data_IF_187190607566
#
_entry.id   IF_187190607566
#
_cell.length_a   1.000
_cell.length_b   1.000
_cell.length_c   1.000
_cell.angle_alpha   90.00
_cell.angle_beta   90.00
_cell.angle_gamma   90.00
#
_symmetry.space_group_name_H-M   'P 1'
#
loop_
_entity.id
_entity.type
_entity.pdbx_description
1 polymer ?
#
# COMPACT_ATOMS: atom_id res chain seq x y z
N UNK A 1 -4.96 1.30 9.27
CA UNK A 1 -5.03 0.50 8.19
C UNK A 1 -4.53 -1.04 8.44
N UNK A 2 -4.77 -2.01 8.25
CA UNK A 2 -4.10 -3.46 8.20
C UNK A 2 -4.84 -3.98 7.24
N UNK A 3 -3.17 -4.11 6.37
CA UNK A 3 -2.97 -4.94 5.26
C UNK A 3 -3.30 -6.73 5.29
N UNK A 4 -4.30 -7.15 4.91
CA UNK A 4 -4.61 -8.65 5.29
C UNK A 4 -4.56 -9.40 3.73
N UNK A 5 -3.02 -10.21 3.45
CA UNK A 5 -3.64 -11.26 2.91
C UNK A 5 -4.67 -12.37 3.15
N UNK A 6 -5.55 -13.06 2.21
CA UNK A 6 -6.16 -14.25 2.58
C UNK A 6 -5.51 -15.32 1.87
N UNK A 7 -5.29 -16.90 2.16
CA UNK A 7 -5.18 -17.84 1.11
C UNK A 7 -6.62 -18.13 0.97
N UNK A 8 -6.52 -19.09 -0.24
CA UNK A 8 -7.79 -20.02 -0.66
C UNK A 8 -6.80 -21.28 -0.54
N UNK A 9 -7.40 -22.12 0.61
CA UNK A 9 -7.22 -23.69 0.58
C UNK A 9 -8.12 -23.94 -0.19
N UNK A 10 -7.39 -25.02 -1.32
CA UNK A 10 -8.71 -25.21 -2.45
C UNK A 10 -9.25 -26.76 -1.93
N UNK A 11 -8.96 -27.07 -0.95
CA UNK A 11 -9.36 -28.67 -0.54
C UNK A 11 -10.08 -28.81 0.66
N UNK A 12 -10.91 -27.76 1.43
CA UNK A 12 -12.24 -27.49 1.88
C UNK A 12 -12.83 -26.38 1.90
N UNK A 13 -14.25 -26.43 2.18
CA UNK A 13 -14.95 -25.50 1.94
C UNK A 13 -14.94 -24.66 3.16
N UNK A 14 -14.38 -24.70 3.93
CA UNK A 14 -14.48 -23.91 5.12
C UNK A 14 -13.23 -22.82 4.87
N UNK A 15 -13.72 -21.32 5.69
CA UNK A 15 -13.26 -19.99 6.06
C UNK A 15 -11.92 -19.31 5.31
N UNK A 16 -12.09 -18.48 4.53
CA UNK A 16 -11.16 -17.61 4.32
C UNK A 16 -10.57 -16.93 5.48
N UNK A 17 -9.20 -17.45 6.11
CA UNK A 17 -8.33 -17.26 7.41
C UNK A 17 -6.99 -15.74 6.84
N UNK A 18 -7.11 -15.19 7.69
CA UNK A 18 -5.87 -13.93 7.64
C UNK A 18 -4.65 -15.08 7.51
N UNK A 19 -3.54 -14.92 6.39
CA UNK A 19 -2.77 -15.65 6.51
C UNK A 19 -1.24 -14.51 6.56
N UNK A 20 -1.63 -13.23 6.49
CA UNK A 20 -0.68 -12.32 6.83
C UNK A 20 -0.88 -11.07 7.23
N UNK A 21 -0.59 -10.41 7.92
CA UNK A 21 -1.37 -8.98 8.35
C UNK A 21 -0.28 -7.94 8.71
N UNK A 22 -0.22 -6.80 8.13
CA UNK A 22 0.86 -5.74 8.88
C UNK A 22 0.19 -4.86 9.52
N UNK A 23 0.86 -4.71 10.53
CA UNK A 23 0.18 -3.13 11.55
C UNK A 23 1.47 -2.35 11.90
N UNK A 24 1.13 -1.12 11.97
CA UNK A 24 2.52 -0.32 12.28
C UNK A 24 2.40 -0.17 13.75
N UNK A 25 3.37 0.38 14.70
CA UNK A 25 2.70 0.92 16.21
C UNK A 25 3.70 1.99 16.39
N UNK A 26 2.60 2.71 16.92
CA UNK A 26 1.66 2.52 16.96
C UNK A 26 0.81 2.21 15.99
N UNK A 27 -0.63 1.58 15.93
CA UNK A 27 -1.02 1.80 14.08
C UNK A 27 -1.93 2.45 13.40
N UNK A 28 -2.38 3.62 14.61
CA UNK A 28 -2.48 5.07 13.81
C UNK A 28 -1.46 5.70 12.46
N UNK A 29 -0.03 5.19 13.12
CA UNK A 29 1.13 5.85 11.78
C UNK A 29 0.93 5.34 10.89
N UNK A 30 0.00 3.97 10.08
CA UNK A 30 -0.18 3.42 9.22
C UNK A 30 -1.62 3.65 9.06
N UNK A 31 -2.45 4.73 8.25
CA UNK A 31 -3.66 4.31 8.04
C UNK A 31 -3.89 5.88 6.68
N UNK A 32 -4.45 5.45 5.59
CA UNK A 32 -4.63 5.99 4.32
C UNK A 32 -6.30 5.80 4.26
N UNK A 33 -6.98 7.00 4.33
CA UNK A 33 -7.94 7.50 4.43
C UNK A 33 -8.94 7.19 3.03
N UNK A 34 -8.46 6.90 2.29
CA UNK A 34 -8.59 6.79 0.68
C UNK A 34 -7.29 6.54 -0.23
N UNK A 35 -7.26 5.87 -1.37
CA UNK A 35 -6.53 5.43 -2.58
C UNK A 35 -5.28 4.77 -1.43
N UNK A 36 -5.00 3.01 -1.82
CA UNK A 36 -3.92 2.54 -1.37
C UNK A 36 -3.27 0.99 -1.78
N UNK A 37 -2.52 0.40 -1.74
CA UNK A 37 -2.33 -0.77 -2.60
C UNK A 37 -1.54 -1.59 -1.86
N UNK A 38 -1.15 -3.19 -1.93
CA UNK A 38 -0.61 -4.13 -1.53
C UNK A 38 -0.12 -5.18 -2.73
N UNK A 39 1.23 -5.01 -2.80
CA UNK A 39 1.45 -6.00 -3.78
C UNK A 39 2.76 -6.88 -3.29
N UNK A 40 2.43 -8.45 -3.00
CA UNK A 40 2.87 -9.49 -3.23
C UNK A 40 4.39 -9.57 -3.91
N UNK A 41 5.59 -9.59 -3.19
CA UNK A 41 6.39 -9.68 -4.21
C UNK A 41 7.39 -11.08 -4.57
N UNK A 42 7.63 -12.03 -5.29
CA UNK A 42 8.58 -13.14 -6.11
C UNK A 42 9.33 -13.25 -4.58
N UNK A 43 10.07 -12.32 -4.02
CA UNK A 43 10.74 -12.59 -2.54
C UNK A 43 10.16 -13.10 -0.99
N UNK A 44 8.73 -12.68 -1.09
CA UNK A 44 7.98 -13.19 -0.46
C UNK A 44 7.96 -11.57 0.64
N UNK A 45 8.20 -10.62 0.05
CA UNK A 45 8.45 -8.66 0.66
C UNK A 45 6.69 -8.46 0.09
N UNK A 46 6.33 -7.41 1.08
CA UNK A 46 4.92 -7.09 0.49
C UNK A 46 5.38 -5.70 0.27
N UNK A 47 4.85 -4.67 -0.90
CA UNK A 47 5.42 -3.46 -1.38
C UNK A 47 3.75 -3.00 -0.67
N UNK A 48 3.87 -1.76 -0.35
CA UNK A 48 2.69 -1.01 0.48
C UNK A 48 2.42 0.26 -0.44
N UNK A 49 1.76 0.53 -0.40
CA UNK A 49 0.82 2.13 -0.89
C UNK A 49 0.03 2.69 0.54
N UNK A 50 0.83 3.18 0.60
CA UNK A 50 -0.02 4.18 1.77
C UNK A 50 -0.70 5.48 0.92
N UNK A 51 -1.49 5.60 0.03
CA UNK A 51 -1.68 6.36 -1.02
C UNK A 51 -1.94 8.05 -0.47
N UNK A 52 -2.77 8.29 0.44
CA UNK A 52 -3.36 9.56 1.03
C UNK A 52 -2.30 10.15 1.35
N UNK A 53 -0.92 9.67 1.81
CA UNK A 53 0.25 10.13 2.93
C UNK A 53 1.44 10.05 1.87
N UNK A 54 1.01 9.87 0.38
CA UNK A 54 1.98 9.39 -0.75
C UNK A 54 3.41 8.87 -0.43
N UNK A 55 2.51 7.58 0.53
CA UNK A 55 4.59 6.70 1.13
C UNK A 55 4.31 5.32 0.19
N UNK A 56 5.39 5.30 -0.11
CA UNK A 56 5.56 3.68 -0.79
C UNK A 56 6.73 2.78 0.04
N UNK A 57 6.37 2.04 0.63
CA UNK A 57 7.28 0.90 1.61
C UNK A 57 7.53 -0.07 1.39
N UNK A 58 8.21 -0.95 1.63
CA UNK A 58 8.64 -2.63 1.21
C UNK A 58 8.58 -3.27 2.35
N UNK A 59 8.04 -4.22 3.04
CA UNK A 59 8.21 -4.54 4.08
C UNK A 59 7.86 -6.50 4.34
N UNK A 60 9.23 -6.88 5.37
CA UNK A 60 9.38 -8.32 5.36
C UNK A 60 8.55 -9.02 5.74
N UNK A 61 8.01 -10.72 5.52
CA UNK A 61 7.28 -11.33 5.92
C UNK A 61 7.24 -11.38 7.86
N UNK A 62 8.02 -10.71 8.37
CA UNK A 62 8.27 -10.67 9.85
C UNK A 62 7.72 -9.60 10.30
N UNK A 63 7.49 -8.17 8.79
CA UNK A 63 7.60 -7.25 9.23
C UNK A 63 7.93 -6.31 9.64
N UNK A 64 9.47 -6.10 9.20
CA UNK A 64 10.74 -5.20 9.23
C UNK A 64 10.45 -3.92 7.76
N UNK A 65 10.69 -3.25 7.78
CA UNK A 65 10.58 -2.39 6.64
C UNK A 65 12.02 -2.12 6.15
N UNK A 66 12.64 -2.65 4.94
CA UNK A 66 13.52 -2.61 4.21
C UNK A 66 13.91 -1.76 2.91
N UNK A 67 12.69 -1.01 2.54
CA UNK A 67 12.52 -0.19 1.93
C UNK A 67 11.95 1.20 1.75
N UNK A 68 12.26 2.38 1.71
CA UNK A 68 10.97 3.34 2.07
C UNK A 68 11.35 4.16 0.81
N UNK A 69 9.93 4.91 0.14
CA UNK A 69 9.88 6.47 -0.26
C UNK A 69 9.21 7.14 0.12
N UNK A 70 8.91 8.46 0.11
CA UNK A 70 8.13 9.68 -0.22
C UNK A 70 8.08 10.42 -0.66
N UNK A 71 6.75 10.71 -1.46
CA UNK A 71 6.89 11.59 -1.98
C UNK A 71 7.12 13.10 -1.93
N UNK A 72 7.94 13.66 -2.56
CA UNK A 72 8.58 15.40 -2.00
C UNK A 72 7.53 15.99 -3.59
N UNK A 73 6.54 15.80 -4.21
CA UNK A 73 6.08 16.56 -5.10
C UNK A 73 4.36 16.80 -4.09
N UNK A 74 4.10 18.02 -3.69
CA UNK A 74 3.18 18.45 -2.98
C UNK A 74 2.13 19.34 -4.10
N UNK A 75 0.58 18.89 -3.96
CA UNK A 75 0.09 20.16 -5.29
C UNK A 75 -1.81 19.92 -4.69
N UNK A 76 -1.74 21.48 -4.65
CA UNK A 76 -3.38 21.51 -4.40
C UNK A 76 -4.61 20.47 -5.19
N UNK A 77 -4.89 19.67 -4.84
CA UNK A 77 -5.94 18.83 -5.76
C UNK A 77 -7.37 19.82 -6.03
N UNK A 78 -7.35 20.12 -7.47
CA UNK A 78 -8.30 21.07 -7.73
C UNK A 78 -9.00 20.79 -8.79
N UNK A 79 -10.39 20.32 -8.14
CA UNK A 79 -11.58 19.60 -8.74
C UNK A 79 -12.51 20.64 -8.89
N UNK A 80 -13.21 21.03 -10.33
CA UNK A 80 -14.44 22.26 -10.37
C UNK A 80 -15.08 21.59 -9.24
N UNK A 81 -16.07 21.95 -8.21
CA UNK A 81 -17.39 21.92 -7.41
C UNK A 81 -16.83 20.83 -6.93
N UNK A 82 -15.67 20.17 -6.17
CA UNK A 82 -15.26 19.27 -5.02
C UNK A 82 -15.26 19.84 -4.18
N UNK A 83 -15.82 19.52 -2.76
CA UNK A 83 -15.54 19.61 -1.04
C UNK A 83 -15.29 19.20 -0.44
N UNK A 84 -14.23 18.05 -0.68
CA UNK A 84 -13.65 17.40 -0.10
C UNK A 84 -13.49 17.22 1.42
N UNK A 85 -14.25 16.61 2.21
CA UNK A 85 -13.32 16.71 3.96
C UNK A 85 -12.06 16.27 4.39
N UNK A 86 -11.81 15.36 2.90
CA UNK A 86 -10.30 14.72 3.55
C UNK A 86 -9.24 14.71 3.25
N UNK A 87 -9.45 15.37 1.75
CA UNK A 87 -8.17 15.59 0.49
C UNK A 87 -8.55 17.24 0.49
N UNK A 88 -7.82 17.82 1.58
CA UNK A 88 -7.70 19.77 1.58
C UNK A 88 -5.96 19.91 1.89
N UNK A 89 -5.86 21.29 0.58
CA UNK A 89 -4.78 21.71 1.07
C UNK A 89 -4.18 21.03 -0.13
N UNK A 90 -2.03 21.34 -0.13
CA UNK A 90 -1.43 20.83 -0.88
C UNK A 90 -0.97 19.06 -0.39
N UNK A 91 -1.31 18.14 -1.09
CA UNK A 91 -1.20 16.85 -0.95
C UNK A 91 0.09 16.20 -1.86
N UNK A 92 0.63 15.07 -1.33
CA UNK A 92 1.31 14.35 -1.98
C UNK A 92 0.81 12.61 -2.73
N UNK A 93 -0.43 12.81 -2.73
CA UNK A 93 -1.26 11.43 -2.29
C UNK A 93 -0.46 10.31 -4.09
N UNK A 94 -0.47 9.27 -3.65
CA UNK A 94 -0.10 8.38 -4.57
C UNK A 94 -1.14 7.49 -4.75
N UNK A 95 -1.81 7.39 -6.33
CA UNK A 95 -3.33 6.43 -6.48
C UNK A 95 -2.83 4.85 -6.04
N UNK A 96 -1.70 4.56 -6.85
CA UNK A 96 -0.99 3.57 -6.51
C UNK A 96 0.24 3.21 -7.09
N UNK A 97 1.18 2.38 -6.17
CA UNK A 97 2.92 1.71 -7.35
C UNK A 97 2.24 0.24 -6.99
N UNK A 98 3.41 0.09 -8.34
CA UNK A 98 4.15 -1.34 -8.17
C UNK A 98 5.53 -1.97 -8.71
N UNK A 99 5.74 -2.61 -7.79
CA UNK A 99 7.42 -3.03 -8.14
C UNK A 99 7.02 -4.47 -9.22
N UNK A 100 8.14 -4.48 -10.38
CA UNK A 100 8.37 -5.56 -10.91
C UNK A 100 10.07 -5.92 -10.94
N UNK A 101 9.94 -7.21 -11.30
CA UNK A 101 11.31 -7.87 -11.06
C UNK A 101 12.18 -7.45 -12.33
N UNK A 102 13.10 -7.32 -12.72
CA UNK A 102 13.61 -7.42 -14.21
C UNK A 102 13.21 -8.24 -15.25
N UNK A 103 12.49 -9.33 -14.96
CA UNK A 103 12.57 -10.41 -15.83
C UNK A 103 10.78 -10.06 -16.39
N UNK A 104 9.91 -9.48 -15.32
CA UNK A 104 8.98 -9.27 -15.41
C UNK A 104 8.86 -7.61 -16.39
N UNK A 105 9.63 -7.16 -16.95
CA UNK A 105 9.61 -5.92 -17.67
C UNK A 105 10.79 -6.25 -18.59
N UNK A 106 11.02 -7.39 -19.16
CA UNK A 106 12.34 -7.67 -20.21
C UNK A 106 12.44 -6.52 -21.57
N UNK A 107 11.44 -5.59 -21.93
CA UNK A 107 11.81 -4.71 -22.85
C UNK A 107 11.97 -3.42 -22.25
N UNK A 108 12.86 -3.63 -20.61
CA UNK A 108 13.33 -2.33 -20.34
C UNK A 108 14.54 -2.54 -20.01
#
# INVERSE_FOLDING_TARGET
MAIATTSVDQNTIRRRGTVWEYTDNPPQNFFSSYISGAQRLANGNTLITEGAFGRIFEVTVTGEIVWEYINPYFAVRKIPGENSVVAHGEQNSIFRAFRYAREEVPWL
#
